data_IF_372874997772
#
_entry.id   IF_372874997772
#
_cell.length_a   1.000
_cell.length_b   1.000
_cell.length_c   1.000
_cell.angle_alpha   90.00
_cell.angle_beta   90.00
_cell.angle_gamma   90.00
#
_symmetry.space_group_name_H-M   'P 1'
#
loop_
_entity.id
_entity.type
_entity.pdbx_description
1 polymer ?
#
# COMPACT_ATOMS: atom_id res chain seq x y z
N UNK A 1 -2.50 6.12 -9.93
CA UNK A 1 -1.03 5.94 -8.93
C UNK A 1 0.67 6.64 -9.39
N UNK A 2 0.57 6.07 -10.47
CA UNK A 2 1.83 6.05 -11.34
C UNK A 2 2.22 7.39 -11.72
N UNK A 3 1.65 8.36 -11.88
CA UNK A 3 1.48 9.84 -12.03
C UNK A 3 1.56 10.86 -10.90
N UNK A 4 1.11 10.46 -9.84
CA UNK A 4 1.47 11.05 -8.75
C UNK A 4 2.71 10.31 -8.30
N UNK A 5 3.45 9.45 -8.40
CA UNK A 5 4.42 9.16 -7.79
C UNK A 5 5.99 10.01 -8.87
N UNK A 6 5.26 9.91 -10.08
CA UNK A 6 5.98 10.96 -11.24
C UNK A 6 6.67 11.77 -10.92
N UNK A 7 5.33 12.61 -10.31
CA UNK A 7 5.30 14.15 -9.83
C UNK A 7 5.99 14.47 -8.60
N UNK A 8 6.16 13.45 -8.01
CA UNK A 8 6.39 13.52 -6.36
C UNK A 8 8.04 13.37 -6.69
N UNK A 9 8.37 12.48 -7.10
CA UNK A 9 9.91 12.43 -7.11
C UNK A 9 10.69 13.30 -8.40
N UNK A 10 9.66 13.95 -9.34
CA UNK A 10 9.97 15.49 -10.48
C UNK A 10 10.02 16.26 -8.95
N UNK A 11 9.45 16.13 -7.88
CA UNK A 11 9.57 17.78 -7.22
C UNK A 11 10.65 17.30 -6.09
N UNK A 12 11.54 15.93 -7.00
CA UNK A 12 12.72 15.61 -5.41
C UNK A 12 12.70 14.97 -4.39
N UNK A 13 11.43 14.46 -4.24
CA UNK A 13 11.38 13.43 -3.31
C UNK A 13 12.31 12.27 -3.28
N UNK A 14 12.89 11.85 -2.08
CA UNK A 14 13.78 10.10 -2.36
C UNK A 14 13.10 9.49 -1.73
N UNK A 15 12.26 9.03 -1.44
CA UNK A 15 10.61 8.57 -1.09
C UNK A 15 9.42 8.85 -0.70
N UNK A 16 8.49 8.00 -1.38
CA UNK A 16 7.24 8.25 -1.63
C UNK A 16 6.40 6.82 -1.28
N UNK A 17 5.29 7.51 -0.44
CA UNK A 17 4.22 6.90 -0.31
C UNK A 17 3.25 7.31 -0.62
N UNK A 18 2.00 6.49 -1.25
CA UNK A 18 0.71 6.71 -1.46
C UNK A 18 -0.14 5.64 -0.37
N UNK A 19 -2.04 6.29 -0.52
CA UNK A 19 -2.50 5.49 0.99
C UNK A 19 -3.60 5.73 0.19
N UNK A 20 -4.49 4.47 0.66
CA UNK A 20 -6.12 5.02 0.54
C UNK A 20 -6.45 5.67 1.66
N UNK A 21 -7.57 5.88 1.58
CA UNK A 21 -8.26 6.66 2.46
C UNK A 21 -9.63 6.05 3.54
N UNK A 22 -9.28 4.99 3.08
CA UNK A 22 -10.63 3.69 3.10
C UNK A 22 -10.11 2.74 4.14
N UNK A 23 -9.21 2.91 4.72
CA UNK A 23 -8.62 2.00 6.27
C UNK A 23 -8.26 2.70 7.42
N UNK A 24 -9.35 2.52 7.95
CA UNK A 24 -9.27 3.78 9.28
C UNK A 24 -7.92 2.78 10.68
N UNK A 25 -7.83 1.86 10.25
CA UNK A 25 -6.40 0.77 10.48
C UNK A 25 -5.19 1.75 10.69
N UNK A 26 -5.21 2.27 9.06
CA UNK A 26 -3.88 3.03 8.82
C UNK A 26 -3.34 4.20 10.15
N UNK A 27 -2.52 3.72 10.89
CA UNK A 27 -1.79 5.28 12.03
C UNK A 27 -0.55 5.24 11.31
N UNK A 28 0.13 6.81 12.25
CA UNK A 28 0.92 7.30 12.06
C UNK A 28 2.07 6.40 12.53
N UNK A 29 2.08 4.87 13.23
CA UNK A 29 3.23 4.33 13.38
C UNK A 29 3.24 3.36 12.07
N UNK A 30 2.51 3.00 11.28
CA UNK A 30 2.24 2.13 10.22
C UNK A 30 3.13 2.93 8.89
N UNK A 31 2.88 4.28 8.56
CA UNK A 31 3.38 5.67 8.21
C UNK A 31 4.77 5.40 8.18
N UNK A 32 4.98 5.68 9.47
CA UNK A 32 6.84 5.72 10.05
C UNK A 32 8.00 4.33 9.56
N UNK A 33 7.17 3.20 9.81
CA UNK A 33 7.44 2.18 9.50
C UNK A 33 7.60 1.76 7.82
N UNK A 34 6.69 2.10 7.11
CA UNK A 34 7.07 2.25 5.63
C UNK A 34 8.05 2.78 5.02
N UNK A 35 7.95 4.01 5.95
CA UNK A 35 9.40 5.09 4.96
C UNK A 35 10.83 4.03 6.19
N UNK A 36 10.64 3.61 6.81
CA UNK A 36 12.24 3.33 7.74
C UNK A 36 11.86 1.83 6.65
N UNK A 37 11.15 1.13 6.54
CA UNK A 37 11.56 0.27 5.19
C UNK A 37 12.03 0.73 4.02
N UNK A 38 11.60 1.51 3.00
CA UNK A 38 12.03 2.02 1.93
C UNK A 38 13.24 2.52 2.22
N UNK A 39 14.22 2.33 3.65
CA UNK A 39 15.61 2.92 3.82
C UNK A 39 16.42 1.24 3.30
N UNK A 40 15.43 0.60 2.95
CA UNK A 40 16.49 -0.85 3.02
C UNK A 40 15.56 -2.06 1.68
N UNK A 41 14.55 -1.35 1.39
CA UNK A 41 13.52 -2.08 0.52
C UNK A 41 13.46 -0.81 -0.72
N UNK A 42 13.49 -1.54 -2.29
CA UNK A 42 12.71 -0.63 -2.85
C UNK A 42 10.84 -0.39 -3.23
N UNK A 43 10.56 -0.70 -2.45
CA UNK A 43 9.01 -1.18 -2.28
C UNK A 43 8.72 -1.18 -1.14
N UNK A 44 8.03 -0.86 -1.04
CA UNK A 44 6.43 -1.34 0.68
C UNK A 44 5.55 -1.39 -0.06
N UNK A 45 4.78 -2.58 0.94
CA UNK A 45 3.31 -2.65 0.48
C UNK A 45 2.67 -2.77 1.64
N UNK A 46 1.21 -2.22 1.83
CA UNK A 46 0.30 -2.68 2.86
C UNK A 46 -0.50 -3.15 2.82
N UNK A 47 -0.57 -4.44 2.69
CA UNK A 47 -2.01 -5.57 2.40
C UNK A 47 -3.36 -5.00 2.87
N UNK A 48 -4.09 -5.12 2.08
CA UNK A 48 -5.39 -4.99 2.51
C UNK A 48 -6.32 -6.49 2.30
N UNK A 49 -7.11 -6.97 3.06
CA UNK A 49 -7.56 -8.24 3.06
C UNK A 49 -8.28 -8.66 1.81
N UNK A 50 -8.76 -7.13 1.10
CA UNK A 50 -9.36 -7.51 -0.23
C UNK A 50 -8.78 -8.29 -1.52
N UNK A 51 -7.50 -8.23 -1.38
CA UNK A 51 -6.36 -8.44 -1.90
C UNK A 51 -5.69 -7.33 -2.55
N UNK A 52 -6.53 -6.63 -2.37
CA UNK A 52 -5.63 -5.04 -2.83
C UNK A 52 -4.21 -4.76 -1.82
N UNK A 53 -4.52 -3.58 -1.55
CA UNK A 53 -3.56 -2.83 -0.63
C UNK A 53 -3.94 -1.36 -0.39
N UNK A 54 -3.76 -1.14 1.38
CA UNK A 54 -4.09 0.52 1.38
C UNK A 54 -2.94 1.13 1.19
N UNK A 55 -1.55 1.12 1.17
CA UNK A 55 -0.73 1.50 1.09
C UNK A 55 0.42 1.04 0.03
N UNK A 56 1.09 1.39 -0.80
CA UNK A 56 2.46 1.44 -1.75
C UNK A 56 3.08 2.45 -1.68
N UNK A 57 4.64 1.99 -1.39
CA UNK A 57 5.62 3.07 -1.63
C UNK A 57 6.33 2.71 -1.95
N UNK A 58 7.60 3.71 -2.56
CA UNK A 58 8.62 3.45 -3.29
C UNK A 58 9.96 4.40 -3.04
N UNK A 59 11.05 4.09 -3.18
CA UNK A 59 12.03 4.68 -3.47
C UNK A 59 12.53 5.46 -4.36
N UNK A 60 11.94 4.70 -5.48
CA UNK A 60 12.30 5.03 -6.82
C UNK A 60 11.23 5.01 -7.87
N UNK A 61 10.76 5.95 -8.89
CA UNK A 61 9.68 5.21 -9.89
C UNK A 61 9.87 4.00 -10.51
N UNK A 62 8.83 3.15 -10.39
CA UNK A 62 8.49 2.12 -11.12
C UNK A 62 7.38 1.71 -11.67
N UNK A 63 7.73 2.56 -12.73
CA UNK A 63 6.36 2.69 -13.73
C UNK A 63 5.94 1.09 -14.12
N UNK A 64 6.67 0.13 -14.35
CA UNK A 64 6.40 -1.35 -14.35
C UNK A 64 5.43 -2.06 -13.61
N UNK A 65 5.27 -1.56 -12.20
CA UNK A 65 4.18 -1.94 -11.44
C UNK A 65 3.45 -1.41 -11.82
N UNK A 66 2.54 -0.49 -12.34
CA UNK A 66 1.43 -0.08 -12.98
C UNK A 66 1.05 -0.43 -14.23
N UNK A 67 2.04 -1.12 -15.16
CA UNK A 67 1.58 -1.82 -16.32
C UNK A 67 0.77 -2.98 -15.92
N UNK A 68 -0.76 -3.11 -17.43
CA UNK A 68 -1.14 -4.38 -17.00
C UNK A 68 -1.79 -5.25 -15.70
N UNK A 69 -2.02 -4.29 -15.44
CA UNK A 69 -2.79 -4.42 -13.90
C UNK A 69 -4.24 -4.25 -14.11
N UNK A 70 -4.94 -5.63 -13.62
CA UNK A 70 -6.80 -5.42 -13.63
C UNK A 70 -7.34 -4.92 -12.31
N UNK A 71 -6.77 -3.55 -12.29
CA UNK A 71 -7.19 -2.47 -11.16
C UNK A 71 -8.48 -2.97 -10.40
N UNK A 72 -8.57 -2.99 -9.19
CA UNK A 72 -9.83 -3.03 -8.11
C UNK A 72 -10.47 -4.52 -7.93
N UNK A 73 -9.02 -5.05 -8.29
CA UNK A 73 -9.33 -6.76 -8.03
C UNK A 73 -8.89 -7.54 -7.03
N UNK A 74 -9.08 -8.62 -6.61
CA UNK A 74 -8.15 -9.19 -5.75
C UNK A 74 -7.30 -9.86 -6.08
N UNK A 75 -6.64 -9.58 -7.37
CA UNK A 75 -5.38 -9.96 -7.95
C UNK A 75 -4.34 -8.64 -7.75
N UNK A 76 -4.52 -7.54 -7.41
CA UNK A 76 -3.66 -6.79 -7.38
C UNK A 76 -2.63 -6.72 -6.61
N UNK A 77 -2.51 -7.23 -5.60
CA UNK A 77 -1.45 -7.32 -4.24
C UNK A 77 -0.56 -8.57 -5.48
N UNK A 78 -0.97 -9.85 -5.57
CA UNK A 78 -0.01 -10.69 -5.74
C UNK A 78 0.49 -10.21 -7.40
N UNK A 79 -0.26 -10.05 -8.16
CA UNK A 79 0.04 -9.77 -9.50
C UNK A 79 1.45 -8.24 -9.19
N UNK A 80 1.18 -7.88 -8.16
CA UNK A 80 2.36 -6.96 -8.25
C UNK A 80 3.42 -6.97 -7.08
N UNK A 81 3.52 -8.28 -6.74
CA UNK A 81 4.42 -8.79 -6.17
C UNK A 81 5.65 -9.85 -6.97
N UNK A 82 4.83 -10.10 -7.76
CA UNK A 82 5.15 -11.06 -9.19
C UNK A 82 5.89 -9.97 -10.02
N UNK A 83 5.47 -8.87 -10.13
CA UNK A 83 6.13 -7.80 -11.09
C UNK A 83 7.61 -7.17 -10.09
N UNK A 84 7.05 -6.78 -9.11
CA UNK A 84 8.47 -6.89 -8.38
C UNK A 84 9.44 -8.03 -8.11
N UNK A 85 9.05 -8.84 -8.23
CA UNK A 85 9.96 -10.14 -8.18
C UNK A 85 10.41 -10.07 -9.70
N UNK A 86 9.85 -10.22 -10.47
CA UNK A 86 10.15 -9.98 -12.07
C UNK A 86 11.44 -9.27 -12.41
N UNK A 87 11.31 -7.63 -11.46
CA UNK A 87 11.89 -7.00 -11.51
C UNK A 87 13.02 -6.67 -10.84
N UNK A 88 13.40 -7.61 -10.03
CA UNK A 88 14.49 -7.91 -9.07
C UNK A 88 14.58 -6.89 -8.00
N UNK A 89 13.39 -6.43 -7.40
CA UNK A 89 13.16 -5.59 -6.07
C UNK A 89 13.02 -6.17 -4.93
N UNK A 90 13.88 -5.68 -4.00
CA UNK A 90 13.34 -5.53 -2.87
C UNK A 90 11.92 -5.31 -1.98
N UNK A 91 11.01 -6.09 -1.47
CA UNK A 91 9.39 -5.82 -0.92
C UNK A 91 9.21 -6.14 -0.14
N UNK A 92 8.99 -4.83 1.28
CA UNK A 92 8.77 -4.76 2.19
C UNK A 92 7.30 -5.12 2.38
N UNK A 93 6.87 -5.78 3.08
CA UNK A 93 5.46 -5.85 3.76
C UNK A 93 4.95 -5.34 5.15
N UNK A 94 4.19 -4.39 4.97
CA UNK A 94 3.37 -4.19 6.41
C UNK A 94 2.34 -4.97 6.91
N UNK A 95 1.96 -4.90 8.37
CA UNK A 95 0.94 -6.19 8.26
C UNK A 95 -0.34 -5.50 7.29
N UNK A 96 -1.15 -6.59 7.33
CA UNK A 96 -2.30 -6.66 6.34
C UNK A 96 -3.42 -6.01 7.25
N UNK A 97 -4.54 -4.94 6.90
CA UNK A 97 -5.33 -4.46 7.74
C UNK A 97 -6.43 -4.57 6.97
N UNK A 98 -7.52 -4.10 7.38
CA UNK A 98 -9.05 -3.74 6.88
C UNK A 98 -9.33 -2.69 6.21
N UNK A 99 -9.79 -2.36 4.86
CA UNK A 99 -10.45 -1.59 4.49
C UNK A 99 -11.85 -1.18 4.75
N UNK A 100 -12.74 -0.48 4.53
CA UNK A 100 -13.95 -0.32 4.90
C UNK A 100 -14.85 0.25 3.53
N UNK A 101 -15.20 -0.61 2.56
CA UNK A 101 -16.14 -0.63 1.62
C UNK A 101 -17.30 -0.53 1.13
N UNK A 102 -18.32 -1.64 2.59
CA UNK A 102 -19.40 -1.58 3.11
C UNK A 102 -20.16 -1.12 4.30
N UNK A 103 -20.91 -1.06 4.44
CA UNK A 103 -21.93 -0.56 5.59
C UNK A 103 -21.77 -2.19 6.35
N UNK A 104 -21.61 -3.38 6.15
CA UNK A 104 -21.01 -4.33 6.59
C UNK A 104 -19.88 -4.09 7.25
N UNK A 105 -18.45 -3.79 6.47
CA UNK A 105 -17.41 -3.47 6.94
C UNK A 105 -16.83 -2.38 8.24
N UNK A 106 -18.17 -1.59 7.69
CA UNK A 106 -18.19 -0.41 9.08
C UNK A 106 -18.66 -0.88 10.46
N UNK A 107 -19.79 -1.38 10.02
CA UNK A 107 -20.19 -2.15 11.51
C UNK A 107 -19.40 -2.62 12.33
N UNK A 108 -18.56 -3.57 11.31
CA UNK A 108 -17.51 -4.56 11.90
C UNK A 108 -16.21 -3.21 12.60
N UNK A 109 -15.83 -2.75 11.98
CA UNK A 109 -14.89 -1.78 12.38
C UNK A 109 -15.07 -0.82 13.47
N UNK A 110 -16.58 -0.95 13.83
CA UNK A 110 -17.26 0.17 14.76
C UNK A 110 -17.37 -1.03 15.98
N UNK A 111 -17.27 -1.64 15.91
CA UNK A 111 -17.30 -3.46 16.89
C UNK A 111 -16.46 -3.29 17.79
N UNK A 112 -15.22 -3.24 16.79
CA UNK A 112 -13.97 -3.98 16.97
C UNK A 112 -13.26 -2.53 17.55
N UNK A 113 -13.51 -1.58 17.43
CA UNK A 113 -13.07 0.17 18.30
C UNK A 113 -13.60 -0.07 19.64
N UNK A 114 -14.98 -0.24 19.64
CA UNK A 114 -15.48 -0.72 21.44
C UNK A 114 -14.98 -2.08 22.31
N UNK A 115 -14.37 -3.15 21.68
CA UNK A 115 -13.78 -3.59 22.17
C UNK A 115 -12.62 -3.48 22.57
N UNK A 116 -11.54 -2.51 22.45
CA UNK A 116 -10.48 -1.82 22.82
C UNK A 116 -10.42 -1.13 23.87
N UNK A 117 -11.35 -0.04 24.11
CA UNK A 117 -11.40 0.81 25.40
C UNK A 117 -11.66 -0.19 26.69
#
# INVERSE_FOLDING_TARGET
>A
MAQAFGEAFAAGAGRVVIIGTDCPGLSAGLLRQAFDQLLHAEVVVGPADDGGYYLLGMNALQPELFTNKDWSTATVLPDTLADAARLGLRVAQLPTLHDVDSAQDLATWRGAAKAST
#
